data_IF_366029692952
#
_entry.id   IF_366029692952
#
_cell.length_a   1.000
_cell.length_b   1.000
_cell.length_c   1.000
_cell.angle_alpha   90.00
_cell.angle_beta   90.00
_cell.angle_gamma   90.00
#
_symmetry.space_group_name_H-M   'P 1'
#
loop_
_entity.id
_entity.type
_entity.pdbx_description
1 polymer ?
#
# COMPACT_ATOMS: atom_id res chain seq x y z
N UNK A 1 17.53 23.92 28.78
CA UNK A 1 17.46 22.25 28.30
C UNK A 1 16.25 22.21 27.48
N UNK A 2 14.84 22.17 27.98
CA UNK A 2 13.79 22.12 27.40
C UNK A 2 13.04 22.65 25.53
N UNK A 3 13.90 22.83 24.75
CA UNK A 3 13.21 23.10 23.20
C UNK A 3 14.07 22.20 22.32
N UNK A 4 14.89 21.61 22.70
CA UNK A 4 15.64 20.52 21.68
C UNK A 4 15.02 18.95 21.72
N UNK A 5 14.92 18.32 23.47
CA UNK A 5 13.66 17.43 23.06
C UNK A 5 13.20 17.74 22.54
N UNK A 6 11.59 18.37 23.49
CA UNK A 6 10.33 18.90 22.41
C UNK A 6 10.23 18.96 21.25
N UNK A 7 11.66 19.42 20.47
CA UNK A 7 11.35 19.32 19.12
C UNK A 7 11.76 17.64 18.43
N UNK A 8 12.55 17.21 19.15
CA UNK A 8 12.66 15.58 18.52
C UNK A 8 11.63 14.85 19.10
N UNK A 9 10.50 15.36 19.87
CA UNK A 9 9.13 14.75 20.33
C UNK A 9 7.81 15.05 19.33
N UNK A 10 8.04 15.64 18.74
CA UNK A 10 7.04 16.48 17.82
C UNK A 10 7.14 16.01 16.95
N UNK A 11 8.61 16.30 16.00
CA UNK A 11 9.20 15.29 15.04
C UNK A 11 8.77 13.96 15.04
N UNK A 12 8.86 13.29 16.04
CA UNK A 12 9.07 11.13 16.43
C UNK A 12 6.92 11.61 16.11
N UNK A 13 6.63 12.46 16.71
CA UNK A 13 5.19 12.26 17.01
C UNK A 13 4.41 12.37 15.30
N UNK A 14 4.97 13.27 14.75
CA UNK A 14 4.44 13.78 12.88
C UNK A 14 5.08 12.30 12.53
N UNK A 15 6.34 11.97 12.13
CA UNK A 15 6.81 10.47 11.98
C UNK A 15 5.58 9.36 11.47
N UNK A 16 5.38 8.92 13.17
CA UNK A 16 4.56 8.07 13.38
C UNK A 16 3.46 7.94 13.18
N UNK A 17 2.59 9.80 13.18
CA UNK A 17 1.21 9.51 12.77
C UNK A 17 1.28 9.53 11.33
N UNK A 18 2.40 10.07 10.14
CA UNK A 18 2.04 9.81 8.98
C UNK A 18 2.59 8.74 8.59
N UNK A 19 3.70 7.59 9.06
CA UNK A 19 3.14 5.83 8.59
C UNK A 19 2.22 5.41 9.04
N UNK A 20 1.10 5.48 10.37
CA UNK A 20 0.46 5.38 10.54
C UNK A 20 -0.65 5.52 9.58
N UNK A 21 -0.74 6.53 8.92
CA UNK A 21 -2.09 6.79 8.24
C UNK A 21 -1.57 6.27 6.72
N UNK A 22 -0.34 6.65 6.28
CA UNK A 22 -0.06 6.17 4.92
C UNK A 22 -0.11 4.27 5.06
N UNK A 23 0.00 2.96 6.22
CA UNK A 23 0.64 2.08 6.31
C UNK A 23 -0.55 0.96 5.26
N UNK A 24 -1.90 1.33 5.99
CA UNK A 24 -2.74 0.54 5.14
C UNK A 24 -2.53 0.81 3.66
N UNK A 25 -2.58 2.20 3.07
CA UNK A 25 -2.81 2.65 1.61
C UNK A 25 -1.53 2.13 0.83
N UNK A 26 -0.57 1.90 1.43
CA UNK A 26 0.85 1.31 0.72
C UNK A 26 0.36 0.13 0.97
N UNK A 27 0.09 -0.80 2.02
CA UNK A 27 -0.27 -2.39 2.11
C UNK A 27 -1.48 -2.48 0.80
N UNK A 28 -2.40 -1.71 0.61
CA UNK A 28 -3.53 -2.63 -0.01
C UNK A 28 -2.85 -2.25 -2.00
N UNK A 29 -2.07 -0.86 -1.98
CA UNK A 29 -0.98 -0.59 -3.13
C UNK A 29 -0.14 -1.61 -3.90
N UNK A 30 0.89 -2.39 -2.30
CA UNK A 30 1.42 -3.07 -2.61
C UNK A 30 0.72 -4.38 -2.93
N UNK A 31 -0.73 -5.06 -2.69
CA UNK A 31 -1.37 -6.19 -3.25
C UNK A 31 -1.79 -5.72 -4.38
N UNK A 32 -2.27 -4.95 -4.55
CA UNK A 32 -2.52 -4.35 -6.36
C UNK A 32 -1.43 -5.32 -6.94
N UNK A 33 -0.36 -4.27 -6.79
CA UNK A 33 1.04 -3.84 -7.76
C UNK A 33 1.31 -5.65 -7.47
N UNK A 34 1.60 -6.30 -6.42
CA UNK A 34 1.64 -8.23 -6.08
C UNK A 34 0.20 -8.30 -7.83
N UNK A 35 -0.92 -8.26 -7.91
CA UNK A 35 -1.86 -9.00 -8.85
C UNK A 35 -1.42 -8.62 -10.04
N UNK A 36 -1.09 -6.91 -10.22
CA UNK A 36 -0.68 -6.72 -11.53
C UNK A 36 0.49 -7.67 -12.20
N UNK A 37 1.43 -7.79 -11.82
CA UNK A 37 2.25 -8.09 -11.75
C UNK A 37 2.38 -9.72 -11.70
N UNK A 38 1.77 -10.29 -11.18
CA UNK A 38 1.24 -11.52 -11.01
C UNK A 38 0.88 -12.32 -12.54
N UNK A 39 -0.70 -11.88 -13.08
CA UNK A 39 -1.04 -11.70 -14.21
C UNK A 39 -0.18 -11.35 -15.77
N UNK A 40 0.81 -10.35 -15.00
CA UNK A 40 2.12 -9.88 -15.95
C UNK A 40 2.92 -11.09 -16.21
N UNK A 41 3.10 -11.58 -15.89
CA UNK A 41 3.83 -12.97 -15.80
C UNK A 41 2.83 -14.22 -15.64
N UNK A 42 1.69 -14.58 -16.04
CA UNK A 42 0.94 -15.67 -16.11
C UNK A 42 0.84 -15.46 -17.54
N UNK A 43 0.57 -13.94 -18.38
CA UNK A 43 0.25 -14.16 -19.51
C UNK A 43 1.90 -14.03 -20.38
N UNK A 44 3.04 -13.49 -19.70
CA UNK A 44 4.40 -13.87 -20.37
C UNK A 44 4.77 -15.32 -20.57
N UNK A 45 4.14 -16.22 -19.18
CA UNK A 45 4.27 -17.25 -18.97
C UNK A 45 3.47 -18.06 -20.17
N UNK A 46 2.46 -18.21 -20.14
CA UNK A 46 1.21 -18.42 -21.39
C UNK A 46 1.87 -18.63 -22.44
N UNK A 47 2.14 -17.06 -22.86
CA UNK A 47 3.13 -16.80 -24.53
C UNK A 47 4.35 -17.98 -24.64
N UNK A 48 5.31 -17.70 -23.67
CA UNK A 48 6.69 -18.55 -23.53
C UNK A 48 6.16 -19.95 -24.13
N UNK A 49 4.96 -20.68 -23.23
CA UNK A 49 4.38 -21.93 -23.59
C UNK A 49 3.90 -22.27 -24.83
N UNK A 50 3.18 -21.17 -25.28
CA UNK A 50 2.36 -21.29 -26.89
C UNK A 50 3.99 -21.31 -27.63
N UNK A 51 5.01 -20.46 -27.57
CA UNK A 51 5.88 -20.56 -28.74
C UNK A 51 6.51 -21.96 -28.69
N UNK A 52 6.59 -22.77 -27.00
CA UNK A 52 7.09 -23.78 -26.90
C UNK A 52 6.40 -24.77 -27.78
N UNK A 53 5.26 -24.71 -27.92
CA UNK A 53 4.29 -25.60 -28.66
C UNK A 53 3.86 -25.04 -30.12
N UNK A 54 4.76 -23.91 -30.36
CA UNK A 54 4.80 -23.86 -32.19
C UNK A 54 5.98 -24.07 -32.85
N UNK A 55 7.34 -24.54 -31.50
CA UNK A 55 8.75 -24.44 -32.19
C UNK A 55 8.82 -25.99 -32.65
N UNK A 56 9.05 -26.01 -34.22
CA UNK A 56 9.80 -27.23 -34.84
C UNK A 56 11.01 -28.08 -33.99
N UNK A 57 12.52 -27.32 -33.57
CA UNK A 57 13.51 -27.31 -33.23
C UNK A 57 13.60 -27.90 -32.20
N UNK A 58 14.27 -29.14 -31.66
CA UNK A 58 14.02 -29.34 -30.28
C UNK A 58 14.96 -28.47 -29.66
N UNK A 59 16.27 -28.04 -30.31
CA UNK A 59 16.97 -27.64 -29.09
C UNK A 59 16.64 -25.53 -28.47
N UNK A 60 15.69 -25.04 -29.46
CA UNK A 60 14.88 -23.81 -29.06
C UNK A 60 14.06 -24.31 -28.18
N UNK A 61 13.16 -25.28 -28.11
CA UNK A 61 12.10 -26.13 -27.08
C UNK A 61 13.08 -25.93 -25.77
N UNK A 62 14.07 -26.54 -25.71
CA UNK A 62 15.12 -26.87 -24.37
C UNK A 62 15.36 -25.53 -23.76
N UNK A 63 15.45 -24.26 -24.52
CA UNK A 63 15.58 -23.10 -24.05
C UNK A 63 14.35 -22.32 -23.28
N UNK A 64 13.32 -22.67 -23.50
CA UNK A 64 12.03 -21.79 -23.33
C UNK A 64 11.86 -22.86 -21.76
N UNK A 65 12.25 -24.15 -21.93
CA UNK A 65 11.61 -24.76 -20.24
C UNK A 65 12.33 -24.14 -19.15
N UNK A 66 13.82 -23.59 -19.08
CA UNK A 66 14.14 -22.86 -17.79
C UNK A 66 13.66 -21.19 -17.82
N UNK A 67 12.70 -20.97 -18.77
CA UNK A 67 12.40 -19.81 -18.79
C UNK A 67 11.38 -19.53 -18.03
N UNK A 68 10.34 -20.76 -18.14
CA UNK A 68 8.82 -20.92 -18.00
C UNK A 68 9.13 -21.21 -16.44
N UNK A 69 10.15 -22.12 -16.20
CA UNK A 69 10.06 -22.68 -14.64
C UNK A 69 10.66 -21.48 -13.56
N UNK A 70 11.11 -20.28 -13.98
CA UNK A 70 11.59 -19.30 -13.79
C UNK A 70 10.58 -18.49 -13.33
N UNK A 71 10.12 -18.06 -14.87
CA UNK A 71 8.36 -17.53 -14.15
C UNK A 71 7.50 -18.12 -13.57
N UNK A 72 7.42 -19.52 -13.36
CA UNK A 72 6.47 -19.84 -12.71
C UNK A 72 6.89 -19.99 -10.84
N UNK A 73 8.77 -19.77 -10.42
CA UNK A 73 9.08 -19.97 -9.56
C UNK A 73 8.50 -17.92 -9.04
N UNK A 74 8.75 -17.20 -9.95
CA UNK A 74 8.81 -15.90 -9.60
C UNK A 74 7.36 -15.47 -9.09
N UNK A 75 6.03 -16.01 -10.10
CA UNK A 75 5.13 -15.97 -9.73
C UNK A 75 4.12 -16.68 -8.50
N UNK A 76 4.93 -18.00 -7.65
CA UNK A 76 4.44 -18.15 -6.67
C UNK A 76 5.38 -17.60 -5.50
N UNK A 77 6.49 -17.08 -5.76
CA UNK A 77 7.30 -16.14 -4.63
C UNK A 77 6.29 -14.91 -4.70
N UNK A 78 5.96 -14.12 -5.62
CA UNK A 78 4.78 -13.19 -5.65
C UNK A 78 3.34 -13.65 -4.64
N UNK A 79 2.68 -14.97 -5.38
CA UNK A 79 1.68 -15.33 -4.31
C UNK A 79 1.76 -15.61 -2.85
N UNK A 80 3.04 -15.98 -2.47
CA UNK A 80 3.83 -16.10 -0.75
C UNK A 80 3.74 -14.82 -0.05
N UNK A 81 4.12 -14.12 -1.06
CA UNK A 81 4.40 -12.59 -0.26
C UNK A 81 3.35 -11.61 0.03
N UNK A 82 3.40 -12.12 1.82
CA UNK A 82 2.02 -10.74 2.02
C UNK A 82 3.01 -9.26 2.51
N UNK A 83 1.97 -9.07 1.93
CA UNK A 83 2.64 -7.19 2.03
C UNK A 83 2.45 -6.68 3.28
N UNK A 84 1.66 -7.33 4.18
CA UNK A 84 1.34 -6.23 5.36
C UNK A 84 2.66 -6.80 6.41
N UNK A 85 3.18 -7.56 6.59
CA UNK A 85 4.79 -7.83 6.40
C UNK A 85 5.87 -6.86 6.17
N UNK A 86 5.65 -6.11 4.93
CA UNK A 86 6.94 -5.30 4.37
C UNK A 86 7.56 -4.57 5.59
N UNK A 87 8.49 -4.50 6.03
CA UNK A 87 9.32 -3.73 6.75
C UNK A 87 9.35 -2.35 6.58
N UNK A 88 9.81 -1.96 5.18
CA UNK A 88 9.75 -0.81 4.09
C UNK A 88 8.27 -0.15 4.85
N UNK A 89 6.95 -0.61 5.18
CA UNK A 89 5.84 0.39 5.50
C UNK A 89 5.96 0.72 6.69
N UNK A 90 6.88 0.12 7.76
CA UNK A 90 6.94 0.88 9.09
C UNK A 90 7.88 2.10 9.11
N UNK A 91 8.33 2.90 7.98
CA UNK A 91 9.56 4.10 7.53
C UNK A 91 8.58 4.73 6.80
N UNK A 92 8.94 6.02 7.44
CA UNK A 92 8.89 7.18 6.28
C UNK A 92 9.79 7.08 5.15
N UNK A 93 9.42 7.18 4.01
CA UNK A 93 10.14 7.06 2.85
C UNK A 93 11.41 8.51 3.01
N UNK A 94 10.83 9.44 3.07
CA UNK A 94 11.14 10.92 2.97
C UNK A 94 11.86 11.89 4.10
N UNK A 95 12.23 10.90 4.92
CA UNK A 95 12.95 11.62 6.21
C UNK A 95 13.94 12.77 6.32
N UNK A 96 14.36 12.68 5.21
CA UNK A 96 15.54 13.78 5.11
C UNK A 96 15.24 14.64 4.27
N UNK A 97 14.48 14.52 3.44
CA UNK A 97 13.66 15.86 3.08
C UNK A 97 12.90 16.74 4.00
N UNK A 98 11.95 15.76 4.90
CA UNK A 98 11.32 16.35 6.13
C UNK A 98 12.20 17.04 7.03
N UNK A 99 13.31 16.42 7.22
CA UNK A 99 14.72 16.95 8.14
C UNK A 99 14.81 18.20 7.65
N UNK A 100 15.26 17.60 6.23
CA UNK A 100 16.11 19.38 5.16
C UNK A 100 15.26 20.50 5.38
N UNK A 101 14.20 20.73 5.62
CA UNK A 101 12.93 21.30 5.14
C UNK A 101 12.46 21.95 6.78
N UNK A 102 12.40 21.21 7.84
CA UNK A 102 12.38 21.55 8.92
C UNK A 102 14.07 22.35 9.66
N UNK A 103 15.00 22.33 8.89
CA UNK A 103 16.00 22.51 9.75
C UNK A 103 16.83 23.98 8.76
N UNK A 104 16.22 24.07 7.18
CA UNK A 104 16.87 24.93 6.24
C UNK A 104 16.21 26.48 6.98
N UNK A 105 16.67 27.54 7.22
CA UNK A 105 16.98 28.59 7.86
C UNK A 105 16.25 28.86 9.07
N UNK A 106 16.45 28.13 9.83
CA UNK A 106 15.89 28.50 11.10
C UNK A 106 16.96 28.98 12.69
N UNK A 107 16.10 30.31 12.47
CA UNK A 107 16.44 31.60 13.54
C UNK A 107 15.63 30.84 14.63
N UNK A 108 16.22 30.93 15.84
CA UNK A 108 15.22 30.11 16.98
C UNK A 108 14.16 30.84 17.40
N UNK A 109 13.22 31.80 17.00
CA UNK A 109 11.67 32.14 16.88
C UNK A 109 11.11 31.13 15.98
N UNK A 110 11.65 31.30 14.75
CA UNK A 110 10.72 30.56 13.85
C UNK A 110 11.03 28.82 13.96
N UNK A 111 11.86 28.21 14.54
CA UNK A 111 12.05 27.23 14.72
C UNK A 111 10.64 26.95 15.93
N UNK A 112 10.66 27.33 17.16
CA UNK A 112 9.80 27.53 17.70
C UNK A 112 8.41 27.64 17.25
N UNK A 113 7.90 28.17 16.44
CA UNK A 113 6.67 28.35 15.37
C UNK A 113 6.53 27.15 14.89
N UNK A 114 7.73 26.67 14.04
CA UNK A 114 7.72 25.02 12.79
C UNK A 114 7.15 24.13 14.22
N UNK A 115 7.84 24.39 15.37
CA UNK A 115 7.57 23.34 16.31
C UNK A 115 6.47 22.97 16.76
N UNK A 116 5.75 23.99 16.65
CA UNK A 116 4.07 24.04 16.82
C UNK A 116 3.24 23.67 15.80
N UNK A 117 3.37 24.08 14.61
CA UNK A 117 2.61 23.43 13.15
C UNK A 117 3.42 22.10 13.14
N UNK A 118 4.49 21.71 13.65
CA UNK A 118 4.92 19.83 13.35
C UNK A 118 3.58 19.26 14.24
N UNK A 119 3.40 19.70 15.32
CA UNK A 119 2.55 19.17 16.57
C UNK A 119 1.14 19.63 15.80
N UNK A 120 0.87 20.36 15.40
CA UNK A 120 -0.77 20.45 14.66
C UNK A 120 -0.79 19.87 13.55
N UNK A 121 0.24 19.69 12.51
CA UNK A 121 -0.12 18.45 11.42
C UNK A 121 0.23 16.95 12.26
N UNK A 122 0.61 16.86 13.04
CA UNK A 122 1.08 15.49 13.56
C UNK A 122 -0.59 15.16 14.20
N UNK A 123 -1.25 16.13 14.84
CA UNK A 123 -2.51 15.51 15.35
C UNK A 123 -3.35 15.90 14.30
N UNK A 124 -3.38 16.69 13.16
CA UNK A 124 -4.40 16.74 12.25
C UNK A 124 -4.18 15.15 10.98
N UNK A 125 -3.21 14.83 11.21
CA UNK A 125 -2.91 13.51 10.33
C UNK A 125 -3.45 12.51 11.51
N UNK A 126 -3.23 12.31 12.51
CA UNK A 126 -4.52 11.59 13.37
C UNK A 126 -5.31 11.19 13.60
N UNK A 127 -6.25 12.84 13.13
CA UNK A 127 -7.57 12.88 13.29
C UNK A 127 -8.15 12.38 11.95
N UNK A 128 -7.28 12.87 11.08
CA UNK A 128 -7.96 12.35 9.62
C UNK A 128 -8.12 11.15 9.62
N UNK A 129 -6.95 10.10 10.07
CA UNK A 129 -6.80 8.63 10.28
C UNK A 129 -8.12 7.95 10.89
N UNK A 130 -8.42 9.06 12.20
CA UNK A 130 -9.81 8.18 13.03
C UNK A 130 -11.18 8.85 12.07
N UNK A 131 -11.23 9.59 11.63
CA UNK A 131 -12.27 9.95 10.68
C UNK A 131 -11.95 8.74 9.45
N UNK A 132 -11.49 9.01 8.53
CA UNK A 132 -11.61 7.30 7.73
C UNK A 132 -12.21 6.29 8.31
N UNK A 133 -11.61 6.29 9.64
CA UNK A 133 -11.92 4.64 10.57
C UNK A 133 -13.38 4.90 10.84
N UNK A 134 -14.17 5.95 11.49
CA UNK A 134 -14.93 5.97 11.42
C UNK A 134 -16.59 6.48 10.46
N UNK A 135 -16.02 6.53 9.37
CA UNK A 135 -16.69 6.54 8.42
C UNK A 135 -16.35 5.20 7.70
N UNK A 136 -15.77 4.64 7.74
CA UNK A 136 -15.77 3.24 7.12
C UNK A 136 -16.52 2.43 8.29
N UNK A 137 -16.76 2.57 9.44
CA UNK A 137 -17.38 1.74 10.61
C UNK A 137 -18.88 1.99 10.11
N UNK A 138 -19.21 3.40 10.12
CA UNK A 138 -20.56 3.65 10.22
C UNK A 138 -21.60 3.93 8.83
N UNK A 139 -20.42 4.00 7.92
CA UNK A 139 -21.05 4.24 6.64
C UNK A 139 -20.50 2.68 5.50
N UNK A 140 -20.63 1.65 5.83
CA UNK A 140 -19.97 0.86 5.31
C UNK A 140 -20.83 0.79 3.70
N UNK A 141 -21.58 1.07 3.72
CA UNK A 141 -21.71 1.22 2.12
C UNK A 141 -21.04 1.80 1.05
N UNK A 142 -20.29 2.92 1.94
CA UNK A 142 -19.90 4.34 0.82
C UNK A 142 -19.04 3.63 -0.28
N UNK A 143 -17.84 1.97 0.57
CA UNK A 143 -17.08 1.26 -0.21
C UNK A 143 -17.61 0.00 -0.74
N UNK A 144 -19.13 -0.42 -0.76
CA UNK A 144 -19.26 -1.29 -1.28
C UNK A 144 -19.83 -1.31 -3.21
N UNK A 145 -19.29 -2.16 -3.48
CA UNK A 145 -19.88 -2.09 -4.95
C UNK A 145 -21.63 -2.03 -5.28
N UNK A 146 -22.28 -1.67 -6.47
CA UNK A 146 -23.79 -1.24 -6.02
C UNK A 146 -24.36 -2.69 -6.27
N UNK A 147 -23.37 -3.79 -6.86
CA UNK A 147 -24.05 -4.79 -6.95
C UNK A 147 -24.22 -5.72 -5.03
N UNK A 148 -22.91 -5.15 -4.33
CA UNK A 148 -23.05 -6.05 -2.75
C UNK A 148 -24.22 -5.02 -2.34
N UNK A 149 -24.37 -3.69 -2.97
CA UNK A 149 -25.16 -2.85 -1.74
C UNK A 149 -26.83 -4.08 -2.26
N UNK A 150 -27.08 -4.00 -3.64
CA UNK A 150 -28.01 -4.67 -3.92
C UNK A 150 -28.44 -5.86 -3.18
N UNK A 151 -27.64 -7.18 -3.10
CA UNK A 151 -27.11 -8.00 -2.35
C UNK A 151 -27.39 -8.13 -0.83
N UNK A 152 -26.93 -6.99 0.05
CA UNK A 152 -26.97 -6.82 1.42
C UNK A 152 -28.76 -6.44 1.57
N UNK A 153 -29.02 -5.57 0.32
CA UNK A 153 -30.68 -5.13 1.00
C UNK A 153 -31.35 -6.12 0.39
N UNK A 154 -31.49 -7.16 -0.64
CA UNK A 154 -32.02 -8.14 -0.81
C UNK A 154 -32.33 -9.11 0.69
N UNK A 155 -30.61 -9.19 1.28
CA UNK A 155 -30.77 -9.78 2.65
C UNK A 155 -31.59 -9.86 3.50
N UNK A 156 -31.48 -8.32 3.73
CA UNK A 156 -31.87 -7.08 4.55
C UNK A 156 -33.72 -8.19 4.95
N UNK A 157 -34.50 -7.72 3.51
CA UNK A 157 -35.41 -8.34 3.55
C UNK A 157 -36.07 -9.56 3.48
N UNK A 158 -35.18 -10.61 3.60
CA UNK A 158 -35.49 -12.02 3.01
C UNK A 158 -35.26 -12.55 1.49
N UNK A 159 -34.87 -11.49 0.66
CA UNK A 159 -34.70 -12.06 -0.55
C UNK A 159 -33.18 -12.03 -0.92
N UNK A 160 -33.22 -13.20 -2.20
CA UNK A 160 -31.93 -13.57 -2.46
C UNK A 160 -31.50 -13.38 -4.05
N UNK A 161 -30.90 -12.50 -4.53
CA UNK A 161 -30.44 -11.89 -5.37
C UNK A 161 -29.59 -12.99 -6.54
N UNK A 162 -30.11 -13.82 -7.54
CA UNK A 162 -29.70 -14.31 -8.67
C UNK A 162 -27.99 -13.98 -9.10
N UNK A 163 -26.93 -14.98 -9.11
CA UNK A 163 -26.20 -14.61 -9.92
C UNK A 163 -25.88 -14.92 -11.25
N UNK A 164 -25.49 -13.83 -11.64
CA UNK A 164 -25.73 -13.58 -13.25
C UNK A 164 -24.18 -14.35 -13.97
#
# INVERSE_FOLDING_TARGET
>A
MSSRSEALSSYKALIKALVRSSRRARIAQAAEDNKRQITLLTYKKINAVRQQAQEKDAKSKIKLIPQIGALTKKIESLKNQDPAKFKKFLFYGNVSQLREALLRDAQPETLIKRMEHIRDLAGFVQNQLEYEQLVERYNPGLNMSQNENVKRTAARVGLHVPEN
#
